data_IF_468611159232
#
_entry.id   IF_468611159232
#
_cell.length_a   1.000
_cell.length_b   1.000
_cell.length_c   1.000
_cell.angle_alpha   90.00
_cell.angle_beta   90.00
_cell.angle_gamma   90.00
#
_symmetry.space_group_name_H-M   'P 1'
#
loop_
_entity.id
_entity.type
_entity.pdbx_description
1 polymer ?
#
# COMPACT_ATOMS: atom_id res chain seq x y z
N UNK A 1 19.43 -15.23 1.92
CA UNK A 1 18.52 -16.43 2.30
C UNK A 1 17.53 -15.43 3.26
N UNK A 2 16.31 -15.49 3.11
CA UNK A 2 14.92 -14.67 3.83
C UNK A 2 14.66 -15.91 5.20
N UNK A 3 14.59 -15.34 6.03
CA UNK A 3 13.99 -16.13 7.60
C UNK A 3 12.70 -15.62 7.92
N UNK A 4 11.81 -15.57 7.29
CA UNK A 4 10.18 -15.11 8.43
C UNK A 4 10.01 -16.27 8.76
N UNK A 5 9.38 -15.64 10.06
CA UNK A 5 8.68 -16.44 11.56
C UNK A 5 7.74 -15.87 12.27
N UNK A 6 6.46 -16.97 12.44
CA UNK A 6 4.95 -16.25 12.57
C UNK A 6 4.74 -17.08 13.94
N UNK A 7 4.14 -16.15 15.01
CA UNK A 7 3.71 -16.54 16.39
C UNK A 7 2.58 -16.48 16.22
N UNK A 8 1.35 -18.03 16.45
CA UNK A 8 0.08 -18.08 16.57
C UNK A 8 -0.30 -17.84 17.74
N UNK A 9 -1.24 -17.08 18.31
CA UNK A 9 -1.57 -16.96 19.68
C UNK A 9 -3.07 -17.01 19.70
N UNK A 10 -4.37 -17.02 20.42
CA UNK A 10 -5.20 -17.21 20.83
C UNK A 10 -5.68 -16.04 21.76
N UNK A 11 -6.01 -14.85 21.38
CA UNK A 11 -6.43 -13.54 21.85
C UNK A 11 -7.95 -13.51 22.70
N UNK A 12 -8.56 -14.60 22.52
CA UNK A 12 -9.56 -14.67 22.98
C UNK A 12 -10.97 -13.88 22.59
N UNK A 13 -10.55 -13.09 21.37
CA UNK A 13 -11.31 -12.33 20.79
C UNK A 13 -12.42 -12.65 19.80
N UNK A 14 -13.27 -12.83 19.53
CA UNK A 14 -13.77 -12.76 17.65
C UNK A 14 -13.33 -12.14 17.19
N UNK A 15 -12.83 -12.84 16.39
CA UNK A 15 -12.13 -12.38 14.59
C UNK A 15 -12.50 -12.79 13.83
N UNK A 16 -12.38 -11.83 12.75
CA UNK A 16 -13.57 -11.87 11.31
C UNK A 16 -12.28 -11.08 10.03
N UNK A 17 -12.76 -11.37 9.09
CA UNK A 17 -11.92 -11.30 8.19
C UNK A 17 -11.97 -9.59 7.53
N UNK A 18 -10.80 -8.70 7.31
CA UNK A 18 -10.76 -7.48 6.88
C UNK A 18 -10.82 -7.76 5.30
N UNK A 19 -11.00 -6.20 4.97
CA UNK A 19 -10.49 -5.99 3.62
C UNK A 19 -9.54 -6.48 3.31
N UNK A 20 -9.04 -7.35 2.12
CA UNK A 20 -7.47 -7.68 1.84
C UNK A 20 -6.66 -8.44 2.59
N UNK A 21 -7.68 -9.51 3.25
CA UNK A 21 -7.14 -10.47 4.38
C UNK A 21 -6.32 -10.68 4.09
N UNK A 22 -5.23 -9.96 5.40
CA UNK A 22 -3.56 -10.98 5.35
C UNK A 22 -2.48 -9.75 4.53
N UNK A 23 -3.02 -9.49 3.51
CA UNK A 23 -2.29 -8.30 2.52
C UNK A 23 -2.33 -6.83 3.45
N UNK A 24 -2.88 -6.63 4.06
CA UNK A 24 -2.98 -5.11 5.05
C UNK A 24 -1.03 -5.18 5.65
N UNK A 25 -1.36 -6.62 6.65
CA UNK A 25 -0.14 -6.54 7.43
C UNK A 25 1.11 -6.69 6.89
N UNK A 26 1.22 -7.79 6.11
CA UNK A 26 2.18 -8.34 5.27
C UNK A 26 2.95 -7.08 4.33
N UNK A 27 2.20 -6.39 3.79
CA UNK A 27 2.31 -4.95 2.96
C UNK A 27 3.18 -4.27 3.77
N UNK A 28 2.52 -3.56 4.63
CA UNK A 28 3.60 -2.69 5.57
C UNK A 28 4.57 -3.22 6.60
N UNK A 29 4.42 -4.35 6.89
CA UNK A 29 5.52 -5.06 7.72
C UNK A 29 6.83 -5.29 6.55
N UNK A 30 6.45 -5.82 5.04
CA UNK A 30 7.90 -5.55 4.03
C UNK A 30 7.97 -4.62 3.32
N UNK A 31 7.32 -3.31 3.08
CA UNK A 31 7.76 -2.43 2.41
C UNK A 31 8.04 -1.30 3.84
N UNK A 32 8.01 -1.02 5.10
CA UNK A 32 8.58 -0.48 5.98
C UNK A 32 9.62 -1.15 5.95
N UNK A 33 10.09 -2.47 5.97
CA UNK A 33 11.14 -3.42 6.10
C UNK A 33 12.39 -2.88 5.02
N UNK A 34 11.93 -3.30 4.36
CA UNK A 34 12.80 -2.81 2.64
C UNK A 34 12.90 -1.60 2.67
N UNK A 35 12.16 -0.36 3.29
CA UNK A 35 12.58 1.05 2.98
C UNK A 35 13.37 1.57 3.85
N UNK A 36 13.38 1.12 5.69
CA UNK A 36 14.35 1.06 6.41
C UNK A 36 15.65 0.36 5.92
N UNK A 37 15.97 -0.94 5.43
CA UNK A 37 16.79 -1.38 4.66
C UNK A 37 17.55 -0.56 3.82
N UNK A 38 17.08 -0.13 2.73
CA UNK A 38 17.71 1.02 1.56
C UNK A 38 18.52 1.84 2.40
N UNK A 39 17.20 3.14 3.27
CA UNK A 39 18.28 3.59 4.04
C UNK A 39 19.12 3.18 4.61
N UNK A 40 18.88 2.32 5.33
CA UNK A 40 20.89 1.93 6.38
C UNK A 40 22.08 1.55 5.46
N UNK A 41 21.90 1.71 4.10
CA UNK A 41 22.35 1.22 2.77
C UNK A 41 22.87 2.72 2.07
N UNK A 42 22.06 3.49 2.93
CA UNK A 42 22.27 4.70 2.08
C UNK A 42 21.83 5.10 0.33
N UNK A 43 20.78 4.05 -0.02
CA UNK A 43 20.22 3.72 -1.41
C UNK A 43 18.83 4.59 -1.35
N UNK A 44 18.34 4.90 -2.62
CA UNK A 44 17.48 5.57 -2.93
C UNK A 44 16.38 4.24 -3.13
N UNK A 45 14.87 4.52 -2.72
CA UNK A 45 14.60 3.20 -2.36
C UNK A 45 13.78 2.66 -3.73
N UNK A 46 13.54 3.58 -4.84
CA UNK A 46 12.91 3.10 -5.77
C UNK A 46 14.42 2.31 -6.77
N UNK A 47 15.25 2.47 -6.54
CA UNK A 47 16.66 2.07 -7.16
C UNK A 47 16.96 0.43 -6.42
N UNK A 48 16.42 0.62 -5.28
CA UNK A 48 16.54 -0.38 -4.41
C UNK A 48 15.66 -1.65 -5.09
N UNK A 49 13.84 -1.15 -4.81
CA UNK A 49 13.22 -1.98 -5.30
C UNK A 49 13.51 -2.72 -6.49
N UNK A 50 13.42 -1.37 -7.55
CA UNK A 50 13.91 -2.15 -8.89
C UNK A 50 14.88 -3.53 -9.25
N UNK A 51 15.94 -3.09 -8.34
CA UNK A 51 17.33 -4.32 -8.56
C UNK A 51 16.55 -5.45 -7.30
N UNK A 52 15.63 -5.49 -6.52
CA UNK A 52 14.94 -6.45 -6.07
C UNK A 52 14.09 -7.45 -6.74
N UNK A 53 13.38 -6.33 -8.09
CA UNK A 53 12.35 -7.19 -8.95
C UNK A 53 13.47 -7.88 -9.92
N UNK A 54 14.85 -7.09 -10.30
CA UNK A 54 15.34 -7.53 -11.40
C UNK A 54 15.09 -7.64 -12.70
N UNK A 55 15.24 -8.75 -13.02
CA UNK A 55 14.85 -9.20 -14.71
C UNK A 55 13.59 -9.72 -15.01
N UNK A 56 12.81 -9.08 -16.33
CA UNK A 56 11.00 -9.00 -16.11
C UNK A 56 11.57 -11.13 -16.00
N UNK A 57 10.32 -11.62 -15.15
CA UNK A 57 9.84 -12.72 -15.54
C UNK A 57 8.52 -13.12 -14.44
N UNK A 58 7.87 -14.09 -14.72
CA UNK A 58 7.17 -15.13 -13.75
C UNK A 58 7.99 -15.87 -12.81
N UNK A 59 7.28 -15.79 -11.51
CA UNK A 59 8.08 -15.81 -10.31
C UNK A 59 7.72 -17.81 -10.06
N UNK A 60 6.82 -18.27 -10.61
CA UNK A 60 6.46 -19.06 -11.04
C UNK A 60 5.94 -19.71 -12.34
N UNK A 61 6.69 -20.21 -12.78
CA UNK A 61 6.74 -19.93 -14.20
C UNK A 61 5.47 -20.79 -14.62
N UNK A 62 4.61 -21.79 -14.29
CA UNK A 62 3.48 -22.35 -14.18
C UNK A 62 2.28 -21.82 -13.97
N UNK A 63 2.33 -20.84 -12.98
CA UNK A 63 1.15 -19.87 -12.50
C UNK A 63 1.41 -18.58 -12.97
N UNK A 64 0.50 -18.30 -14.28
CA UNK A 64 0.44 -17.02 -14.75
C UNK A 64 -0.43 -16.09 -13.34
N UNK A 65 -0.72 -16.49 -12.47
CA UNK A 65 -1.23 -15.85 -11.43
C UNK A 65 -0.31 -15.48 -10.14
N UNK A 66 1.00 -16.00 -10.29
CA UNK A 66 2.22 -15.34 -9.40
C UNK A 66 2.44 -14.04 -10.38
N UNK A 67 2.93 -13.75 -9.37
CA UNK A 67 4.17 -12.22 -9.41
C UNK A 67 4.69 -12.44 -10.56
N UNK A 68 4.63 -11.10 -10.97
CA UNK A 68 5.93 -10.99 -12.73
C UNK A 68 6.24 -9.37 -12.25
N UNK A 69 7.35 -10.06 -12.08
CA UNK A 69 8.89 -8.95 -11.70
C UNK A 69 8.38 -7.66 -12.68
N UNK A 70 8.32 -8.02 -14.26
CA UNK A 70 8.33 -7.10 -15.06
C UNK A 70 7.00 -6.08 -14.81
N UNK A 71 6.21 -6.68 -14.56
CA UNK A 71 4.83 -5.78 -13.93
C UNK A 71 5.20 -5.40 -13.03
N UNK A 72 5.72 -5.65 -11.99
CA UNK A 72 6.00 -5.08 -10.96
C UNK A 72 6.92 -3.90 -10.74
N UNK A 73 7.89 -3.90 -11.48
CA UNK A 73 8.38 -2.63 -12.29
C UNK A 73 7.86 -1.93 -13.10
N UNK A 74 7.24 -2.04 -13.54
CA UNK A 74 6.13 -1.05 -14.74
C UNK A 74 5.59 -0.46 -13.60
N UNK A 75 4.39 -1.26 -12.59
CA UNK A 75 3.77 -0.33 -11.74
C UNK A 75 4.45 0.56 -10.81
N UNK A 76 5.64 0.28 -10.70
CA UNK A 76 6.70 1.19 -9.41
C UNK A 76 7.19 2.13 -10.44
N UNK A 77 7.32 1.97 -11.17
CA UNK A 77 8.23 3.12 -12.29
C UNK A 77 6.68 4.03 -12.80
N UNK A 78 5.84 3.23 -13.58
CA UNK A 78 4.80 4.53 -13.08
C UNK A 78 3.96 5.37 -11.98
N UNK A 79 4.10 4.67 -11.02
CA UNK A 79 3.79 5.51 -9.60
C UNK A 79 4.80 6.49 -9.57
N UNK A 80 6.34 6.50 -9.43
CA UNK A 80 7.38 6.99 -9.35
C UNK A 80 7.02 7.99 -10.40
N UNK A 81 6.85 8.14 -11.68
CA UNK A 81 7.12 8.53 -12.84
C UNK A 81 6.02 9.84 -12.46
N UNK A 82 4.46 9.37 -12.12
CA UNK A 82 3.38 10.26 -12.07
C UNK A 82 3.43 11.27 -10.69
N UNK A 83 4.02 10.74 -9.69
CA UNK A 83 4.02 11.01 -8.61
C UNK A 83 5.55 12.10 -8.32
N UNK A 84 6.00 12.19 -9.80
CA UNK A 84 7.27 12.89 -9.49
C UNK A 84 8.81 12.44 -8.64
N UNK A 85 8.67 11.17 -8.30
CA UNK A 85 10.10 10.73 -7.23
C UNK A 85 11.40 11.35 -7.48
N UNK A 86 12.18 11.54 -6.29
CA UNK A 86 12.87 12.36 -6.71
C UNK A 86 12.91 14.28 -6.65
N UNK A 87 11.86 14.46 -6.83
CA UNK A 87 11.63 16.29 -6.91
C UNK A 87 11.80 16.42 -5.32
N UNK A 88 12.15 18.15 -5.21
CA UNK A 88 12.42 19.20 -4.21
C UNK A 88 11.25 18.93 -3.33
N UNK A 89 11.14 18.78 -1.84
CA UNK A 89 9.99 19.25 -1.82
C UNK A 89 10.23 20.15 -0.56
N UNK A 90 9.07 21.46 0.21
CA UNK A 90 9.45 21.65 1.32
C UNK A 90 9.80 21.16 2.86
N UNK A 91 10.12 21.83 3.24
CA UNK A 91 10.98 21.15 4.60
C UNK A 91 9.52 20.74 5.52
N UNK A 92 9.38 19.55 6.37
CA UNK A 92 8.52 18.86 6.36
C UNK A 92 7.71 18.09 5.54
N UNK A 93 7.79 17.99 4.29
CA UNK A 93 7.19 17.10 3.29
C UNK A 93 8.22 15.98 2.85
N UNK A 94 7.57 14.90 2.59
CA UNK A 94 8.41 13.87 1.93
C UNK A 94 7.35 13.09 0.84
N UNK A 95 8.13 11.91 0.27
CA UNK A 95 7.17 10.90 -0.34
C UNK A 95 8.03 9.53 -0.05
N UNK A 96 6.80 8.95 0.18
CA UNK A 96 6.70 7.02 0.73
C UNK A 96 6.42 6.46 -0.38
N UNK A 97 7.31 5.87 -0.97
CA UNK A 97 7.01 4.47 -2.36
C UNK A 97 6.63 3.49 -1.24
N UNK A 98 5.78 2.60 -1.98
CA UNK A 98 5.41 1.11 -1.12
C UNK A 98 4.97 0.03 -3.21
N UNK A 99 5.55 -1.19 -3.01
CA UNK A 99 4.48 -2.10 -3.97
C UNK A 99 3.86 -3.48 -3.17
N UNK A 100 2.49 -3.50 -4.00
CA UNK A 100 2.33 -4.98 -3.07
C UNK A 100 1.80 -6.08 -4.43
N UNK A 101 2.23 -7.23 -4.15
CA UNK A 101 1.06 -7.76 -4.98
C UNK A 101 0.18 -8.95 -4.56
N UNK A 102 -0.83 -8.88 -4.63
CA UNK A 102 -1.97 -9.35 -4.06
C UNK A 102 -3.00 -10.00 -5.20
N UNK A 103 -3.43 -11.00 -4.67
CA UNK A 103 -4.96 -11.64 -5.97
C UNK A 103 -4.29 -11.45 -7.28
N UNK A 104 -3.08 -11.41 -8.14
CA UNK A 104 -2.68 -11.86 -9.40
C UNK A 104 -2.58 -10.27 -9.76
N UNK A 105 -3.08 -9.23 -9.04
CA UNK A 105 -3.19 -7.55 -9.54
C UNK A 105 -1.24 -7.11 -8.54
N UNK A 106 -0.78 -6.34 -10.13
CA UNK A 106 0.24 -5.56 -9.25
C UNK A 106 -0.40 -4.30 -9.20
N UNK A 107 0.57 -3.47 -7.87
CA UNK A 107 -0.36 -2.24 -7.43
C UNK A 107 1.18 -1.26 -6.48
N UNK A 108 1.54 0.10 -6.83
CA UNK A 108 2.49 0.74 -6.79
C UNK A 108 1.74 2.02 -6.49
N UNK A 109 2.07 2.47 -4.85
CA UNK A 109 1.43 3.55 -4.87
C UNK A 109 2.76 4.44 -4.21
N UNK A 110 2.29 5.94 -4.31
CA UNK A 110 3.52 6.82 -3.90
C UNK A 110 2.38 8.25 -3.45
N UNK A 111 2.98 8.19 -1.69
CA UNK A 111 2.38 8.90 -0.79
C UNK A 111 2.92 10.39 -0.70
N UNK A 112 2.61 10.98 -1.03
CA UNK A 112 3.20 12.66 -0.90
C UNK A 112 2.51 13.18 0.88
N UNK A 113 3.19 13.00 1.72
CA UNK A 113 3.11 13.33 3.00
C UNK A 113 3.89 14.56 4.06
N UNK A 114 3.05 15.34 4.92
CA UNK A 114 3.88 16.44 5.58
C UNK A 114 3.75 16.06 6.94
N UNK A 115 4.99 16.11 8.04
CA UNK A 115 5.32 16.11 9.04
C UNK A 115 5.10 17.11 9.83
N UNK A 116 4.32 17.91 10.50
CA UNK A 116 4.22 19.43 11.43
C UNK A 116 5.14 19.05 12.51
N UNK A 117 5.27 20.12 12.96
CA UNK A 117 6.07 20.74 14.36
C UNK A 117 5.74 20.04 15.70
N UNK A 118 4.40 19.37 15.09
CA UNK A 118 3.75 18.43 16.80
C UNK A 118 3.89 17.00 16.47
N UNK A 119 4.39 16.88 15.55
CA UNK A 119 4.18 15.51 14.96
C UNK A 119 3.45 14.92 14.24
N UNK A 120 2.34 15.33 13.77
CA UNK A 120 0.79 15.17 13.22
C UNK A 120 0.85 14.43 11.64
N UNK A 121 1.02 13.62 11.24
CA UNK A 121 1.27 13.41 9.93
C UNK A 121 -0.25 13.84 8.96
N UNK A 122 -0.40 14.61 7.59
CA UNK A 122 -0.76 14.88 6.76
C UNK A 122 -0.54 13.75 5.52
N UNK A 123 -1.30 13.35 4.89
CA UNK A 123 -1.59 12.95 3.49
C UNK A 123 -2.07 14.06 3.00
N UNK A 124 -1.46 14.14 1.78
CA UNK A 124 -1.80 15.35 0.56
C UNK A 124 -1.97 14.81 -0.07
N UNK A 125 -1.41 13.66 -1.10
CA UNK A 125 -1.60 12.97 -2.41
C UNK A 125 -1.12 11.47 -2.70
N UNK A 126 -1.59 10.91 -2.83
CA UNK A 126 -1.74 9.24 -3.54
C UNK A 126 -2.06 9.48 -4.53
N UNK A 127 -0.65 9.24 -5.47
CA UNK A 127 -0.80 8.39 -6.72
C UNK A 127 -0.62 6.92 -6.90
N UNK A 128 -1.66 6.39 -7.45
CA UNK A 128 -1.12 4.80 -7.61
C UNK A 128 -1.30 4.30 -8.73
N UNK A 129 -0.47 3.68 -9.18
CA UNK A 129 -0.50 2.68 -10.48
C UNK A 129 -1.16 0.90 -9.83
N UNK A 130 -1.67 0.68 -11.27
CA UNK A 130 -2.16 -0.33 -11.06
C UNK A 130 -2.09 -1.39 -12.63
N UNK A 131 -2.07 -2.43 -12.15
CA UNK A 131 -1.39 -3.55 -13.50
C UNK A 131 -2.47 -5.06 -12.65
N UNK A 132 -3.92 -4.83 -13.13
CA UNK A 132 -4.66 -5.66 -12.90
C UNK A 132 -5.43 -6.35 -13.96
N UNK A 133 -4.94 -6.06 -15.33
CA UNK A 133 -5.17 -7.17 -16.57
C UNK A 133 -6.14 -6.16 -17.21
N UNK A 134 -6.72 -6.70 -17.97
CA UNK A 134 -8.24 -5.82 -18.95
C UNK A 134 -9.32 -5.21 -17.57
N UNK A 135 -9.38 -4.08 -18.28
CA UNK A 135 -10.32 -3.23 -17.35
C UNK A 135 -11.94 -3.01 -18.42
N UNK A 136 -12.94 -3.67 -17.42
CA UNK A 136 -14.13 -3.56 -18.04
C UNK A 136 -14.78 -2.49 -18.29
N UNK A 137 -14.58 -2.07 -16.78
CA UNK A 137 -15.30 -0.41 -16.42
C UNK A 137 -14.38 0.38 -15.74
N UNK A 138 -13.63 1.30 -16.63
CA UNK A 138 -12.44 2.18 -15.70
C UNK A 138 -13.30 2.86 -14.70
N UNK A 139 -14.75 3.69 -14.89
CA UNK A 139 -14.68 4.54 -13.66
C UNK A 139 -15.12 3.35 -12.43
N UNK A 140 -15.72 2.53 -12.48
CA UNK A 140 -15.80 1.13 -11.25
C UNK A 140 -14.21 0.82 -10.68
N UNK A 141 -13.14 1.03 -11.64
CA UNK A 141 -11.83 1.02 -11.18
C UNK A 141 -11.31 1.81 -10.68
N UNK A 142 -11.24 3.14 -11.09
CA UNK A 142 -10.86 3.89 -10.04
C UNK A 142 -11.72 4.59 -8.80
N UNK A 143 -12.94 4.32 -8.73
CA UNK A 143 -13.45 4.38 -7.56
C UNK A 143 -12.86 3.03 -6.33
N UNK A 144 -12.82 1.75 -7.18
CA UNK A 144 -11.87 0.95 -6.29
C UNK A 144 -11.08 1.36 -5.62
N UNK A 145 -10.13 1.82 -6.56
CA UNK A 145 -8.55 2.36 -6.05
C UNK A 145 -8.80 3.65 -5.20
N UNK A 146 -9.19 4.44 -5.69
CA UNK A 146 -9.67 5.72 -4.40
C UNK A 146 -10.53 5.16 -2.82
N UNK A 147 -11.01 4.40 -3.41
CA UNK A 147 -11.43 3.49 -1.99
C UNK A 147 -11.03 2.59 -1.25
N UNK A 148 -10.02 1.89 -1.21
CA UNK A 148 -9.26 1.04 -1.06
C UNK A 148 -7.77 2.05 -0.28
N UNK A 149 -7.59 2.66 -0.88
CA UNK A 149 -6.38 4.11 -0.27
C UNK A 149 -7.12 4.67 0.98
N UNK A 150 -8.44 5.33 0.38
CA UNK A 150 -8.93 5.90 1.47
C UNK A 150 -9.51 5.22 3.03
N UNK A 151 -9.63 3.48 2.73
CA UNK A 151 -9.54 2.59 3.43
C UNK A 151 -8.67 2.37 4.77
N UNK A 152 -7.69 2.38 3.43
CA UNK A 152 -5.95 1.81 3.75
C UNK A 152 -5.83 2.86 5.38
N UNK A 153 -5.77 4.03 4.51
CA UNK A 153 -5.53 5.65 5.43
C UNK A 153 -6.36 5.51 6.66
N UNK A 154 -7.48 5.41 6.40
CA UNK A 154 -8.56 5.21 7.82
C UNK A 154 -7.74 3.86 8.73
N UNK A 155 -7.88 3.23 8.33
CA UNK A 155 -7.38 1.63 9.00
C UNK A 155 -6.08 2.31 9.77
N UNK A 156 -4.92 2.98 8.97
CA UNK A 156 -3.47 3.12 9.82
C UNK A 156 -3.24 4.65 10.75
N UNK A 157 -4.45 5.43 10.76
CA UNK A 157 -4.61 7.13 11.23
C UNK A 157 -5.68 6.99 12.15
N UNK A 158 -6.61 5.92 11.80
CA UNK A 158 -7.72 6.12 12.98
C UNK A 158 -8.72 5.46 13.76
N UNK A 159 -8.45 3.90 12.81
CA UNK A 159 -9.43 2.93 13.60
C UNK A 159 -8.78 2.24 14.44
N UNK A 160 -8.84 2.13 15.80
CA UNK A 160 -8.52 1.62 17.09
C UNK A 160 -9.61 1.05 17.47
N UNK A 161 -9.20 -0.43 18.01
CA UNK A 161 -10.39 -1.04 19.20
C UNK A 161 -8.99 -1.17 19.91
N UNK A 162 -9.47 -0.57 21.22
CA UNK A 162 -8.97 -1.15 22.62
C UNK A 162 -9.82 -1.76 23.74
N UNK A 163 -9.54 -2.21 24.74
CA UNK A 163 -9.58 -2.92 25.55
C UNK A 163 -9.51 -2.81 26.89
N UNK A 164 -10.67 -2.44 27.72
CA UNK A 164 -9.87 -2.66 29.42
C UNK A 164 -11.57 -3.60 29.91
N UNK A 165 -10.30 -4.27 31.13
CA UNK A 165 -10.97 -5.35 31.83
C UNK A 165 -11.55 -6.30 31.36
N UNK A 166 -11.30 -7.18 29.84
CA UNK A 166 -11.82 -7.68 29.13
C UNK A 166 -12.97 -7.22 28.53
N UNK A 167 -13.29 -5.72 27.90
CA UNK A 167 -14.38 -5.18 27.24
C UNK A 167 -13.15 -4.39 26.24
N UNK A 168 -13.98 -4.08 24.44
CA UNK A 168 -14.09 -3.73 23.63
C UNK A 168 -15.00 -2.06 24.74
N UNK A 169 -13.83 -1.11 24.27
CA UNK A 169 -13.99 -0.23 24.88
C UNK A 169 -15.18 0.75 23.98
N UNK A 170 -15.00 0.94 22.87
CA UNK A 170 -15.50 1.23 21.12
C UNK A 170 -17.27 0.28 20.86
N UNK A 171 -17.82 1.05 21.15
CA UNK A 171 -19.08 0.91 20.74
C UNK A 171 -20.03 1.43 19.60
N UNK A 172 -19.39 2.08 18.53
CA UNK A 172 -20.27 2.42 17.51
C UNK A 172 -19.17 3.73 16.62
N UNK A 173 -19.81 4.12 15.57
CA UNK A 173 -19.04 4.98 14.45
C UNK A 173 -18.43 6.13 15.43
N UNK A 174 -19.32 7.06 16.48
CA UNK A 174 -18.47 7.82 17.04
C UNK A 174 -17.43 7.60 17.98
N UNK A 175 -16.99 6.76 18.27
CA UNK A 175 -15.76 6.37 18.93
C UNK A 175 -14.75 5.17 18.37
N UNK A 176 -15.14 4.56 17.29
CA UNK A 176 -14.67 4.24 16.27
C UNK A 176 -14.22 4.88 15.01
N UNK A 177 -13.32 5.70 14.43
CA UNK A 177 -13.45 6.57 13.92
C UNK A 177 -12.96 6.29 12.44
N UNK A 178 -13.76 6.84 11.28
CA UNK A 178 -13.31 6.68 10.36
C UNK A 178 -12.60 7.99 9.83
N UNK A 179 -11.85 7.76 8.51
CA UNK A 179 -11.57 9.21 7.88
C UNK A 179 -12.56 9.73 7.17
N UNK A 180 -12.68 10.96 7.49
CA UNK A 180 -13.78 11.98 7.22
C UNK A 180 -13.28 12.29 6.01
N UNK A 181 -14.37 12.81 4.91
CA UNK A 181 -13.70 13.61 3.59
C UNK A 181 -13.56 14.87 3.52
N UNK A 182 -13.61 15.50 4.69
CA UNK A 182 -11.96 16.41 4.57
C UNK A 182 -10.74 16.53 4.73
N UNK A 183 -10.20 15.42 5.75
CA UNK A 183 -9.30 14.71 5.79
C UNK A 183 -8.78 13.58 4.82
N UNK A 184 -9.48 13.48 3.19
CA UNK A 184 -9.09 12.79 2.64
C UNK A 184 -8.12 13.26 1.91
N UNK A 185 -7.16 12.70 1.10
CA UNK A 185 -6.05 13.10 0.13
C UNK A 185 -6.58 13.38 -1.25
N UNK A 186 -5.65 13.54 -2.05
CA UNK A 186 -6.15 13.82 -3.10
C UNK A 186 -5.58 12.12 -3.96
N UNK A 187 -6.63 11.83 -4.83
CA UNK A 187 -6.11 10.10 -5.04
C UNK A 187 -5.91 10.30 -6.59
N UNK A 188 -4.85 9.98 -7.35
CA UNK A 188 -4.40 9.65 -8.52
C UNK A 188 -4.54 8.13 -8.97
N UNK A 189 -5.68 7.68 -9.83
CA UNK A 189 -5.12 6.05 -9.81
C UNK A 189 -4.49 6.32 -11.79
N UNK A 190 -3.47 5.82 -12.13
CA UNK A 190 -3.16 5.40 -13.50
C UNK A 190 -3.22 3.87 -13.53
N UNK A 191 -3.55 3.23 -14.47
CA UNK A 191 -3.89 1.71 -14.95
C UNK A 191 -2.54 1.34 -16.21
N UNK A 192 -2.06 0.43 -16.15
CA UNK A 192 -1.45 0.19 -16.89
C UNK A 192 -2.30 -1.19 -17.67
N UNK A 193 -2.78 -0.88 -19.06
CA UNK A 193 -3.38 -1.52 -19.72
C UNK A 193 -2.81 -2.22 -20.56
N UNK A 194 -3.16 -3.94 -20.77
CA UNK A 194 -2.52 -5.09 -21.50
C UNK A 194 -3.23 -6.15 -21.20
N UNK A 195 -3.21 -7.06 -21.92
CA UNK A 195 -4.42 -8.61 -22.29
C UNK A 195 -3.54 -9.57 -21.26
N UNK A 196 -3.12 -9.04 -20.17
CA UNK A 196 -2.99 -10.39 -19.64
C UNK A 196 -3.78 -10.70 -18.63
N UNK A 197 -4.40 -12.21 -18.15
CA UNK A 197 -4.77 -12.51 -17.39
C UNK A 197 -5.74 -11.71 -16.35
N UNK A 198 -7.26 -11.10 -16.32
CA UNK A 198 -7.40 -10.34 -15.15
C UNK A 198 -7.18 -11.22 -14.04
N UNK A 199 -7.72 -10.15 -12.91
CA UNK A 199 -7.24 -10.43 -11.34
C UNK A 199 -8.53 -11.05 -11.11
#
# INVERSE_FOLDING_TARGET
NVLVSKTMFDIQTPCGPWRAPGANTTAFVIQSFLDELAQAGGRDYLEFLLEIMGEPRWFDSDNVRSLNTGRAAGVINLAAEKAGWGRSLPAGRGLGLAFHFSHAGHIAEVAEVEVDQEKRLKVHKVVVAVDVGPIVNMSGAISQVQGGVIDGLSTMATQKITMETGRVEQSNLHDYEVLRIQQAPQVEAHFIQNENRPT
#
